data_IF_787221326242
#
_entry.id   IF_787221326242
#
_cell.length_a   1.000
_cell.length_b   1.000
_cell.length_c   1.000
_cell.angle_alpha   90.00
_cell.angle_beta   90.00
_cell.angle_gamma   90.00
#
_symmetry.space_group_name_H-M   'P 1'
#
loop_
_entity.id
_entity.type
_entity.pdbx_description
1 polymer ?
#
# COMPACT_ATOMS: atom_id res chain seq x y z
N UNK A 1 -3.15 2.48 -21.88
CA UNK A 1 -3.21 1.14 -22.20
C UNK A 1 -1.73 1.32 -20.64
N UNK A 2 -2.07 -0.28 -20.39
CA UNK A 2 -0.81 -0.39 -20.00
C UNK A 2 0.00 -0.91 -20.30
N UNK A 3 1.45 -0.71 -20.30
CA UNK A 3 2.79 -1.31 -20.95
C UNK A 3 3.50 -1.76 -20.15
N UNK A 4 5.00 -2.48 -20.51
CA UNK A 4 5.98 -2.74 -19.64
C UNK A 4 6.29 -2.29 -18.79
N UNK A 5 6.76 -0.54 -19.05
CA UNK A 5 6.76 -0.05 -18.36
C UNK A 5 5.91 0.46 -17.13
N UNK A 6 4.38 0.54 -17.72
CA UNK A 6 3.63 0.42 -16.25
C UNK A 6 3.50 -0.95 -15.62
N UNK A 7 3.88 -2.17 -16.33
CA UNK A 7 4.37 -3.15 -14.86
C UNK A 7 5.25 -3.12 -14.13
N UNK A 8 6.71 -2.76 -14.29
CA UNK A 8 7.69 -2.50 -13.99
C UNK A 8 7.68 -1.44 -12.31
N UNK A 9 6.78 -0.30 -13.10
CA UNK A 9 6.11 0.70 -11.96
C UNK A 9 5.68 -0.23 -10.95
N UNK A 10 4.52 -0.66 -11.60
CA UNK A 10 3.85 -1.42 -10.39
C UNK A 10 4.27 -2.88 -9.35
N UNK A 11 5.11 -3.37 -10.22
CA UNK A 11 6.07 -4.29 -9.51
C UNK A 11 6.86 -3.63 -8.40
N UNK A 12 7.58 -2.36 -9.13
CA UNK A 12 8.20 -1.19 -7.75
C UNK A 12 7.45 -0.99 -7.08
N UNK A 13 6.72 -0.34 -6.90
CA UNK A 13 5.18 -0.23 -5.94
C UNK A 13 5.07 -1.04 -4.89
N UNK A 14 4.88 -2.35 -5.08
CA UNK A 14 4.74 -3.77 -4.20
C UNK A 14 5.66 -3.84 -3.31
N UNK A 15 7.11 -3.14 -3.67
CA UNK A 15 8.60 -3.99 -3.18
C UNK A 15 8.48 -2.64 -1.75
N UNK A 16 7.57 -1.58 -1.51
CA UNK A 16 7.26 -0.74 -0.37
C UNK A 16 6.60 -1.14 0.40
N UNK A 17 6.17 -2.65 0.16
CA UNK A 17 5.46 -3.08 1.57
C UNK A 17 5.93 -4.63 1.45
N UNK A 18 7.28 -4.77 1.29
CA UNK A 18 8.36 -5.92 1.74
C UNK A 18 8.97 -5.22 2.35
N UNK A 19 9.13 -5.70 3.85
CA UNK A 19 10.20 -5.01 4.61
C UNK A 19 11.15 -6.23 4.89
N UNK A 20 11.93 -5.70 5.39
CA UNK A 20 12.49 -4.11 5.23
C UNK A 20 13.15 -3.26 4.01
N UNK A 21 12.76 -1.67 3.98
CA UNK A 21 12.91 -1.02 2.47
C UNK A 21 14.09 -1.47 2.03
N UNK A 22 14.46 -2.09 0.64
CA UNK A 22 15.69 -2.23 -0.31
C UNK A 22 16.41 -0.61 -0.53
N UNK A 23 15.40 0.16 -0.63
CA UNK A 23 15.76 1.06 -1.38
C UNK A 23 14.62 2.39 -1.02
N UNK A 24 15.17 3.72 -0.76
CA UNK A 24 14.42 4.75 0.15
C UNK A 24 12.81 4.89 -0.21
N UNK A 25 11.79 5.16 0.39
CA UNK A 25 10.97 5.09 0.20
C UNK A 25 10.41 6.57 -0.63
N UNK A 26 11.00 7.41 -0.16
CA UNK A 26 11.24 8.55 -1.37
C UNK A 26 11.73 8.30 -3.16
N UNK A 27 12.86 8.40 -2.44
CA UNK A 27 13.44 7.35 -4.21
C UNK A 27 12.43 6.54 -4.51
N UNK A 28 11.68 6.01 -4.43
CA UNK A 28 10.83 4.95 -5.17
C UNK A 28 9.49 5.65 -5.42
N UNK A 29 8.74 6.43 -4.67
CA UNK A 29 8.66 7.36 -5.23
C UNK A 29 8.69 8.55 -5.96
N UNK A 30 9.02 8.63 -6.22
CA UNK A 30 10.08 9.78 -7.24
C UNK A 30 9.67 9.11 -8.71
N UNK A 31 9.76 8.03 -9.06
CA UNK A 31 10.09 7.11 -9.98
C UNK A 31 8.58 6.23 -10.32
N UNK A 32 8.03 6.49 -9.27
CA UNK A 32 6.93 5.16 -10.12
C UNK A 32 5.47 6.24 -9.65
N UNK A 33 5.76 7.41 -8.81
CA UNK A 33 4.27 8.02 -8.62
C UNK A 33 4.36 9.68 -9.61
N UNK A 34 3.54 10.37 -10.31
CA UNK A 34 3.81 11.48 -10.61
C UNK A 34 3.21 12.08 -9.51
N UNK A 35 4.18 13.82 -9.92
CA UNK A 35 3.92 14.84 -8.55
C UNK A 35 3.14 15.44 -7.55
N UNK A 36 1.43 14.69 -8.79
CA UNK A 36 0.19 14.96 -8.59
C UNK A 36 -0.03 13.99 -7.74
N UNK A 37 0.37 12.71 -6.97
CA UNK A 37 -0.47 11.74 -6.72
C UNK A 37 -1.21 11.55 -5.43
N UNK A 38 -2.38 11.16 -5.75
CA UNK A 38 -2.96 10.84 -4.28
C UNK A 38 -2.94 9.44 -4.49
N UNK A 39 -3.08 8.96 -3.28
CA UNK A 39 -3.90 7.74 -2.56
C UNK A 39 -4.75 7.58 -1.93
N UNK A 40 -6.33 7.19 -1.77
CA UNK A 40 -7.33 7.23 -1.20
C UNK A 40 -7.90 6.20 -0.41
N UNK A 41 -8.69 6.15 0.67
CA UNK A 41 -9.34 5.01 0.92
C UNK A 41 -10.67 5.55 0.47
N UNK A 42 -11.18 6.19 -0.33
CA UNK A 42 -12.25 6.71 -0.62
C UNK A 42 -12.56 8.26 -1.08
N UNK A 43 -13.60 8.54 -1.36
CA UNK A 43 -13.77 10.31 -2.40
C UNK A 43 -14.31 11.54 -0.89
N UNK A 44 -14.09 11.30 -0.04
CA UNK A 44 -14.53 12.23 1.22
C UNK A 44 -13.39 13.14 1.35
N UNK A 45 -13.38 14.50 2.15
CA UNK A 45 -12.63 15.35 2.15
C UNK A 45 -11.27 14.80 2.86
N UNK A 46 -11.08 13.81 3.38
CA UNK A 46 -9.98 13.33 4.33
C UNK A 46 -9.36 12.30 4.08
N UNK A 47 -10.02 11.43 2.93
CA UNK A 47 -9.88 10.04 2.27
C UNK A 47 -8.35 9.75 1.59
N UNK A 48 -7.76 10.77 0.92
CA UNK A 48 -6.99 11.50 0.26
C UNK A 48 -5.58 11.89 0.86
N UNK A 49 -4.37 11.19 0.79
CA UNK A 49 -3.25 11.71 1.37
C UNK A 49 -2.05 12.15 -0.21
N UNK A 50 -1.96 12.83 -0.17
CA UNK A 50 -0.47 12.99 -1.03
C UNK A 50 0.69 12.77 -1.19
N UNK A 51 1.47 12.88 -2.18
CA UNK A 51 2.61 11.90 -2.42
C UNK A 51 3.82 11.76 -1.30
N UNK A 52 3.68 13.27 -0.07
CA UNK A 52 4.33 13.56 0.30
C UNK A 52 4.44 12.72 1.93
N UNK A 53 2.75 12.62 1.76
CA UNK A 53 2.25 11.55 3.16
C UNK A 53 2.04 10.43 3.30
N UNK A 54 2.29 10.08 1.75
CA UNK A 54 2.09 8.57 1.05
C UNK A 54 3.42 8.01 1.51
N UNK A 55 4.72 8.96 1.08
CA UNK A 55 6.27 8.86 1.56
C UNK A 55 6.32 8.61 2.92
N UNK A 56 5.93 9.82 3.99
CA UNK A 56 5.79 9.37 5.36
C UNK A 56 5.23 8.24 6.15
N UNK A 57 4.19 8.03 5.47
CA UNK A 57 3.50 6.58 6.05
C UNK A 57 3.94 5.46 5.48
N UNK A 58 4.15 5.34 4.34
CA UNK A 58 4.93 4.09 4.30
C UNK A 58 6.60 3.41 4.64
N UNK A 59 6.99 5.04 5.19
CA UNK A 59 8.61 5.39 5.62
C UNK A 59 7.94 4.65 7.38
N UNK A 60 6.94 4.76 7.77
CA UNK A 60 6.70 4.67 9.07
C UNK A 60 6.44 3.00 9.45
N UNK A 61 5.87 2.39 8.41
CA UNK A 61 5.94 1.05 8.27
C UNK A 61 7.00 0.42 8.75
N UNK A 62 8.20 0.64 8.72
CA UNK A 62 9.55 0.00 9.19
C UNK A 62 9.67 -0.21 10.51
N UNK A 63 8.91 0.61 11.42
CA UNK A 63 8.80 0.87 12.86
C UNK A 63 7.10 0.04 13.51
N UNK A 64 6.35 0.60 12.29
CA UNK A 64 4.92 0.59 12.96
C UNK A 64 4.72 -1.70 12.75
N UNK A 65 5.29 -2.15 11.15
CA UNK A 65 4.96 -3.17 10.87
C UNK A 65 6.27 -3.51 10.50
N UNK A 66 7.38 -3.73 11.27
CA UNK A 66 8.70 -4.23 10.60
C UNK A 66 8.93 -5.19 9.42
N UNK A 67 7.91 -6.25 9.96
CA UNK A 67 7.83 -7.50 9.23
C UNK A 67 6.70 -7.64 8.18
N UNK A 68 6.22 -5.88 7.36
CA UNK A 68 5.34 -6.52 6.33
C UNK A 68 5.61 -6.89 5.13
N UNK A 69 4.55 -7.73 4.50
CA UNK A 69 4.85 -8.40 3.59
C UNK A 69 3.41 -8.04 2.73
N UNK A 70 3.77 -8.37 1.42
CA UNK A 70 2.19 -8.21 0.55
C UNK A 70 2.57 -9.11 -1.05
N UNK A 71 1.64 -9.93 -0.65
CA UNK A 71 1.63 -10.78 -1.99
C UNK A 71 0.59 -10.23 -3.15
N UNK A 72 0.72 -10.37 -4.36
CA UNK A 72 -0.32 -10.01 -5.04
C UNK A 72 -0.34 -11.53 -5.55
N UNK A 73 -1.90 -11.34 -5.32
CA UNK A 73 -2.25 -12.54 -5.77
C UNK A 73 -3.17 -13.00 -7.17
N UNK A 74 -3.87 -11.51 -7.57
CA UNK A 74 -4.35 -11.08 -8.71
C UNK A 74 -4.06 -9.96 -9.58
N UNK A 75 -3.72 -9.74 -10.47
CA UNK A 75 -3.53 -8.38 -11.37
C UNK A 75 -4.40 -9.03 -12.75
N UNK A 76 -5.34 -7.25 -12.82
CA UNK A 76 -6.46 -6.92 -14.15
C UNK A 76 -5.56 -5.30 -14.48
N UNK A 77 -5.41 -5.40 -15.77
CA UNK A 77 -5.33 -4.48 -16.70
C UNK A 77 -6.58 -4.00 -17.34
N UNK A 78 -7.10 -2.48 -17.52
CA UNK A 78 -8.79 -2.35 -18.17
C UNK A 78 -7.93 -0.44 -18.55
N UNK A 79 -7.75 -0.21 -19.99
CA UNK A 79 -7.61 1.03 -20.32
C UNK A 79 -6.38 1.79 -19.93
N UNK A 80 -6.44 2.35 -18.62
CA UNK A 80 -5.37 2.83 -18.29
C UNK A 80 -4.78 2.71 -16.59
N UNK A 81 -6.00 1.37 -15.92
CA UNK A 81 -5.97 1.03 -15.01
C UNK A 81 -5.25 -0.03 -14.67
N UNK A 82 -4.81 -0.47 -13.62
CA UNK A 82 -4.24 -1.61 -12.79
C UNK A 82 -5.09 -1.84 -12.13
N UNK A 83 -5.93 -2.90 -11.54
CA UNK A 83 -6.05 -3.50 -10.38
C UNK A 83 -5.18 -4.73 -9.87
N UNK A 84 -4.99 -4.66 -8.21
CA UNK A 84 -4.53 -5.73 -7.51
C UNK A 84 -5.10 -6.05 -6.74
N UNK A 85 -5.28 -7.39 -6.57
CA UNK A 85 -5.87 -7.86 -5.50
C UNK A 85 -4.74 -8.77 -4.76
N UNK A 86 -4.37 -9.09 -3.65
CA UNK A 86 -3.36 -9.09 -2.70
C UNK A 86 -3.78 -9.18 -1.35
N UNK A 87 -2.45 -9.93 -0.52
CA UNK A 87 -2.30 -10.31 0.90
C UNK A 87 -1.20 -9.73 1.74
N UNK A 88 -2.06 -8.68 2.72
CA UNK A 88 -0.93 -7.87 3.10
C UNK A 88 -0.58 -8.76 5.00
N UNK A 89 0.17 -9.16 5.44
CA UNK A 89 0.68 -9.69 6.25
C UNK A 89 1.69 -8.82 7.32
N UNK A 90 1.52 -9.25 8.52
CA UNK A 90 3.04 -8.18 9.70
C UNK A 90 2.35 -9.03 11.33
N UNK A 91 3.32 -8.34 11.43
CA UNK A 91 3.20 -8.45 12.87
C UNK A 91 3.09 -6.31 13.65
N UNK A 92 2.06 -6.20 14.42
CA UNK A 92 2.11 -4.75 14.79
C UNK A 92 3.32 -4.60 15.98
N UNK A 93 4.33 -3.96 15.85
CA UNK A 93 5.40 -3.75 16.84
C UNK A 93 4.93 -2.56 18.21
N UNK A 94 3.49 -1.91 17.82
CA UNK A 94 2.83 -1.28 19.00
C UNK A 94 1.31 -1.10 17.92
N UNK A 95 0.18 -0.24 18.87
CA UNK A 95 -0.91 -0.20 18.61
C UNK A 95 -1.22 0.77 17.37
N UNK A 96 -1.99 0.09 16.67
CA UNK A 96 -2.05 1.07 15.22
C UNK A 96 -3.61 2.21 15.15
N UNK A 97 -3.65 2.73 14.20
CA UNK A 97 -4.78 3.72 13.96
C UNK A 97 -5.63 4.05 15.60
N UNK A 98 -4.41 4.92 16.65
CA UNK A 98 -5.04 5.16 17.79
C UNK A 98 -5.58 4.12 18.89
N UNK A 99 -5.07 2.99 18.52
CA UNK A 99 -5.12 1.90 19.43
C UNK A 99 -6.26 0.87 18.65
N UNK A 100 -6.99 1.41 17.78
CA UNK A 100 -8.01 0.25 16.93
C UNK A 100 -7.55 -1.03 16.55
N UNK A 101 -6.06 -0.78 15.80
CA UNK A 101 -5.68 -2.28 15.56
C UNK A 101 -4.81 -2.78 17.07
N UNK A 102 -4.88 -3.59 17.84
CA UNK A 102 -4.47 -3.96 18.82
C UNK A 102 -2.84 -4.06 18.94
N UNK A 103 -1.83 -4.07 19.99
CA UNK A 103 -0.88 -4.66 19.70
C UNK A 103 -0.68 -5.83 20.60
N UNK A 104 -1.11 -7.44 19.79
CA UNK A 104 -1.01 -8.08 21.21
C UNK A 104 -0.11 -9.09 20.66
N UNK A 105 1.28 -8.91 20.13
CA UNK A 105 2.50 -10.19 19.45
C UNK A 105 2.14 -10.81 18.59
N UNK A 106 0.94 -11.30 17.94
CA UNK A 106 0.33 -11.93 17.14
C UNK A 106 0.42 -11.10 15.85
N UNK A 107 0.28 -11.97 14.61
CA UNK A 107 0.38 -11.81 13.37
C UNK A 107 -0.83 -11.54 12.69
N UNK A 108 -1.28 -10.56 11.60
CA UNK A 108 -2.38 -10.41 10.62
C UNK A 108 -1.92 -10.66 9.59
N UNK A 109 -3.85 -11.32 8.82
CA UNK A 109 -3.00 -11.97 7.48
C UNK A 109 -3.91 -11.56 6.71
N UNK A 110 -4.35 -10.51 5.51
CA UNK A 110 -5.71 -9.97 5.45
C UNK A 110 -5.59 -9.42 3.91
N UNK A 111 -6.81 -9.53 2.99
CA UNK A 111 -6.93 -9.70 1.83
C UNK A 111 -7.40 -7.68 1.59
N UNK A 112 -6.45 -7.64 0.34
CA UNK A 112 -5.94 -5.97 0.14
C UNK A 112 -6.80 -5.87 -1.22
N UNK A 113 -7.01 -4.88 -1.53
CA UNK A 113 -7.59 -4.44 -2.91
C UNK A 113 -6.78 -3.15 -3.29
N UNK A 114 -6.02 -2.68 -4.60
CA UNK A 114 -5.71 -1.92 -4.64
C UNK A 114 -6.27 -1.33 -6.33
N UNK A 115 -6.82 0.29 -6.82
CA UNK A 115 -7.16 0.04 -8.09
C UNK A 115 -5.75 1.04 -8.21
N UNK A 116 -5.19 1.27 -9.27
CA UNK A 116 -4.07 2.17 -9.47
C UNK A 116 -4.42 3.15 -11.06
N UNK A 117 -4.34 4.05 -11.14
CA UNK A 117 -4.83 4.90 -12.42
C UNK A 117 -3.16 5.34 -13.01
N UNK A 118 -2.74 4.78 -14.08
CA UNK A 118 -1.41 4.84 -14.78
C UNK A 118 -1.44 6.55 -15.61
N UNK A 119 -0.29 7.12 -15.89
CA UNK A 119 -0.32 8.49 -16.45
C UNK A 119 1.08 8.15 -16.33
N UNK A 120 1.37 7.95 -18.48
CA UNK A 120 3.13 8.19 -18.72
C UNK A 120 3.78 7.30 -18.08
N UNK A 121 3.65 5.93 -17.82
CA UNK A 121 3.82 4.88 -17.34
C UNK A 121 4.29 4.99 -15.64
N UNK A 122 3.54 5.70 -14.72
CA UNK A 122 3.96 6.00 -13.59
C UNK A 122 2.39 6.06 -12.99
N UNK A 123 2.39 5.82 -11.81
CA UNK A 123 1.16 5.86 -10.84
C UNK A 123 0.18 7.14 -10.73
N UNK A 124 -0.79 7.74 -10.95
CA UNK A 124 -1.01 9.38 -10.81
C UNK A 124 -2.22 9.11 -9.35
N UNK A 125 -2.97 7.77 -9.24
CA UNK A 125 -3.61 8.05 -8.20
C UNK A 125 -4.01 6.06 -7.63
N UNK A 126 -3.92 6.25 -6.48
CA UNK A 126 -4.28 4.93 -5.67
C UNK A 126 -5.66 5.06 -5.20
N UNK A 127 -6.19 4.45 -5.09
CA UNK A 127 -7.91 3.28 -3.95
C UNK A 127 -7.11 2.50 -3.79
N UNK A 128 -7.24 2.34 -2.35
CA UNK A 128 -6.43 0.96 -1.59
C UNK A 128 -7.39 0.93 -0.51
N UNK A 129 -8.40 -0.66 -0.07
CA UNK A 129 -8.55 -1.04 0.96
C UNK A 129 -7.94 -2.54 1.28
N UNK A 130 -7.93 -2.04 2.56
CA UNK A 130 -7.35 -3.67 3.34
C UNK A 130 -8.56 -3.67 4.35
N UNK A 131 -8.43 -5.25 4.53
CA UNK A 131 -9.28 -5.35 5.54
C UNK A 131 -8.88 -5.53 7.01
N UNK A 132 -8.81 -4.31 7.37
CA UNK A 132 -8.10 -4.40 8.94
C UNK A 132 -9.42 -4.81 9.90
N UNK A 133 -10.72 -4.83 9.73
CA UNK A 133 -11.56 -5.48 10.73
C UNK A 133 -10.78 -6.66 10.76
N UNK A 134 -10.73 -7.57 9.65
CA UNK A 134 -10.22 -8.92 10.10
C UNK A 134 -9.10 -8.94 10.91
N UNK A 135 -8.07 -7.96 10.58
CA UNK A 135 -6.88 -7.86 11.02
C UNK A 135 -7.40 -7.61 12.99
N UNK A 136 -8.02 -7.23 13.07
CA UNK A 136 -8.47 -6.42 14.60
C UNK A 136 -8.71 -7.69 14.80
N UNK A 137 -9.59 -8.70 14.36
CA UNK A 137 -10.36 -9.63 15.37
C UNK A 137 -9.22 -10.87 14.98
N UNK A 138 -8.18 -11.27 14.18
CA UNK A 138 -7.20 -11.86 14.49
C UNK A 138 -6.31 -12.02 15.60
N UNK A 139 -5.95 -10.43 15.39
CA UNK A 139 -5.14 -9.88 16.54
C UNK A 139 -5.44 -10.16 17.90
N UNK A 140 -6.95 -10.06 18.20
CA UNK A 140 -7.18 -10.32 19.51
C UNK A 140 -7.79 -11.59 19.63
N UNK A 141 -7.34 -12.89 18.56
CA UNK A 141 -7.84 -14.17 19.16
C UNK A 141 -7.19 -14.46 19.85
#
# INVERSE_FOLDING_TARGET
MVDERARETIFMWYSLFNLPHRESVAGVHDRVVTPDYTSCTGDGPTDCWDKQRSIQVITGFETSIPDMKFEIKERFACDDHVIVRGEVSGTPAGSLFGGLIPHTGKRFRVMATDIHTIEGGKIRKTYHMENWFAAMLQLRA
#
